data_IF_319013501105
#
_entry.id   IF_319013501105
#
_cell.length_a   1.000
_cell.length_b   1.000
_cell.length_c   1.000
_cell.angle_alpha   90.00
_cell.angle_beta   90.00
_cell.angle_gamma   90.00
#
_symmetry.space_group_name_H-M   'P 1'
#
loop_
_entity.id
_entity.type
_entity.pdbx_description
1 polymer ?
#
# COMPACT_ATOMS: atom_id res chain seq x y z
N UNK A 1 -27.34 -25.28 -34.28
CA UNK A 1 -27.24 -24.15 -33.84
C UNK A 1 -27.78 -24.38 -31.99
N UNK A 2 -28.26 -25.72 -31.94
CA UNK A 2 -28.56 -25.61 -30.46
C UNK A 2 -27.77 -25.94 -29.27
N UNK A 3 -26.48 -26.56 -30.27
CA UNK A 3 -25.31 -27.67 -29.17
C UNK A 3 -24.24 -26.45 -29.16
N UNK A 4 -24.36 -24.71 -29.91
CA UNK A 4 -23.34 -23.91 -29.46
C UNK A 4 -24.16 -23.11 -28.65
N UNK A 5 -25.53 -23.22 -28.05
CA UNK A 5 -25.97 -22.43 -27.10
C UNK A 5 -26.05 -23.05 -26.16
N UNK A 6 -25.96 -24.23 -26.07
CA UNK A 6 -25.27 -25.29 -24.96
C UNK A 6 -24.07 -25.34 -23.90
N UNK A 7 -23.06 -25.05 -25.25
CA UNK A 7 -21.51 -24.78 -24.89
C UNK A 7 -21.95 -23.78 -24.72
N UNK A 8 -22.02 -22.55 -24.90
CA UNK A 8 -21.78 -21.26 -24.57
C UNK A 8 -22.20 -21.14 -22.96
N UNK A 9 -23.42 -21.72 -23.12
CA UNK A 9 -24.42 -21.75 -21.41
C UNK A 9 -23.61 -22.43 -20.71
N UNK A 10 -22.90 -23.23 -20.70
CA UNK A 10 -21.57 -24.24 -19.73
C UNK A 10 -20.89 -23.82 -19.34
N UNK A 11 -19.83 -22.93 -20.57
CA UNK A 11 -19.19 -21.87 -20.22
C UNK A 11 -19.21 -21.00 -19.62
N UNK A 12 -20.24 -20.17 -19.18
CA UNK A 12 -20.90 -18.89 -18.77
C UNK A 12 -21.40 -19.35 -17.01
N UNK A 13 -21.51 -20.69 -17.04
CA UNK A 13 -22.12 -21.25 -15.55
C UNK A 13 -20.97 -21.72 -15.20
N UNK A 14 -19.78 -22.43 -15.44
CA UNK A 14 -18.61 -22.52 -15.29
C UNK A 14 -17.65 -21.38 -14.95
N UNK A 15 -17.69 -19.94 -15.87
CA UNK A 15 -16.78 -19.14 -15.78
C UNK A 15 -17.53 -18.05 -14.02
N UNK A 16 -18.68 -18.96 -14.05
CA UNK A 16 -19.61 -17.64 -12.84
C UNK A 16 -19.38 -17.75 -11.30
N UNK A 17 -18.06 -19.20 -11.04
CA UNK A 17 -18.42 -18.68 -9.60
C UNK A 17 -17.30 -17.11 -9.47
N UNK A 18 -17.49 -17.07 -8.09
CA UNK A 18 -16.45 -16.64 -7.13
C UNK A 18 -16.96 -14.86 -7.31
N UNK A 19 -17.81 -14.12 -7.97
CA UNK A 19 -18.05 -12.73 -7.15
C UNK A 19 -18.27 -13.19 -5.80
N UNK A 20 -19.02 -14.07 -5.32
CA UNK A 20 -19.21 -14.55 -3.81
C UNK A 20 -18.41 -14.54 -3.11
N UNK A 21 -17.56 -15.20 -3.66
CA UNK A 21 -15.95 -15.75 -3.02
C UNK A 21 -15.51 -14.54 -2.87
N UNK A 22 -14.98 -13.31 -3.73
CA UNK A 22 -14.14 -11.98 -3.42
C UNK A 22 -14.55 -11.26 -2.48
N UNK A 23 -16.03 -11.14 -2.89
CA UNK A 23 -16.56 -10.03 -1.87
C UNK A 23 -16.62 -10.54 -0.52
N UNK A 24 -16.87 -11.84 -0.28
CA UNK A 24 -16.50 -12.77 1.11
C UNK A 24 -15.22 -12.68 1.49
N UNK A 25 -13.93 -12.75 0.85
CA UNK A 25 -13.06 -12.49 1.38
C UNK A 25 -12.56 -11.12 1.91
N UNK A 26 -13.38 -10.24 0.88
CA UNK A 26 -13.17 -8.70 1.16
C UNK A 26 -13.51 -8.38 2.17
N UNK A 27 -15.01 -8.95 2.59
CA UNK A 27 -15.93 -8.86 3.77
C UNK A 27 -15.32 -9.50 5.09
N UNK A 28 -14.56 -10.39 5.34
CA UNK A 28 -14.01 -11.26 6.29
C UNK A 28 -12.90 -10.23 6.15
N UNK A 29 -12.44 -9.38 5.44
CA UNK A 29 -10.72 -8.48 5.44
C UNK A 29 -11.37 -7.61 6.47
N UNK A 30 -12.47 -6.86 5.96
CA UNK A 30 -12.73 -5.38 6.58
C UNK A 30 -13.45 -5.96 8.11
N UNK A 31 -14.37 -7.14 8.27
CA UNK A 31 -15.08 -7.50 9.43
C UNK A 31 -13.65 -7.81 10.73
N UNK A 32 -12.98 -8.58 9.93
CA UNK A 32 -11.11 -8.98 10.88
C UNK A 32 -10.78 -7.48 11.05
N UNK A 33 -11.09 -6.40 10.43
CA UNK A 33 -10.23 -5.28 10.95
C UNK A 33 -11.23 -4.50 11.93
N UNK A 34 -12.50 -4.98 11.79
CA UNK A 34 -13.15 -3.83 12.81
C UNK A 34 -13.74 -5.06 14.59
N UNK A 35 -13.10 -5.82 14.18
CA UNK A 35 -13.58 -6.91 15.23
C UNK A 35 -12.67 -6.98 16.33
N UNK A 36 -11.24 -6.67 15.82
CA UNK A 36 -10.38 -6.61 16.90
C UNK A 36 -9.95 -5.48 16.81
N UNK A 37 -9.82 -4.14 18.09
CA UNK A 37 -8.77 -2.83 17.72
C UNK A 37 -7.34 -3.73 18.33
N UNK A 38 -6.51 -3.93 17.24
CA UNK A 38 -5.15 -4.28 17.10
C UNK A 38 -5.12 -2.61 17.68
N UNK A 39 -3.66 -2.24 18.20
CA UNK A 39 -2.95 -1.00 17.84
C UNK A 39 -3.09 -0.52 16.56
N UNK A 40 -4.01 0.42 16.09
CA UNK A 40 -3.65 0.62 14.85
C UNK A 40 -2.72 0.75 13.71
N UNK A 41 -2.74 -0.08 13.12
CA UNK A 41 -1.30 -0.36 12.06
C UNK A 41 -0.94 1.38 11.80
N UNK A 42 0.01 1.65 12.41
CA UNK A 42 0.52 3.02 12.00
C UNK A 42 0.65 3.14 10.60
N UNK A 43 -0.09 3.99 10.16
CA UNK A 43 -0.25 4.46 8.76
C UNK A 43 1.48 5.46 8.75
N UNK A 44 1.96 5.01 7.44
CA UNK A 44 2.94 5.77 6.91
C UNK A 44 3.36 7.28 6.99
N UNK A 45 2.09 7.73 6.44
CA UNK A 45 1.20 8.98 6.68
C UNK A 45 1.57 9.91 8.07
N UNK A 46 1.04 8.79 8.91
CA UNK A 46 1.05 9.55 10.12
C UNK A 46 2.48 9.57 10.80
N UNK A 47 3.61 8.68 10.39
CA UNK A 47 4.98 8.85 10.89
C UNK A 47 5.62 10.35 9.58
N UNK A 48 5.19 10.19 8.69
CA UNK A 48 5.68 11.26 7.52
C UNK A 48 5.19 12.86 8.24
N UNK A 49 3.88 12.85 8.90
CA UNK A 49 3.73 14.09 9.55
C UNK A 49 4.32 14.50 10.42
N UNK A 50 4.51 13.44 11.23
CA UNK A 50 4.84 13.51 12.77
C UNK A 50 6.41 14.03 12.73
N UNK A 51 7.11 13.52 11.36
CA UNK A 51 8.67 13.76 10.90
C UNK A 51 8.90 15.33 10.63
N UNK A 52 7.57 15.40 9.39
CA UNK A 52 7.94 17.05 9.33
C UNK A 52 7.88 18.05 10.61
N UNK A 53 7.02 17.63 11.80
CA UNK A 53 6.54 18.53 12.77
C UNK A 53 8.13 17.93 13.69
N UNK A 54 8.46 17.11 13.44
CA UNK A 54 9.62 17.04 14.05
C UNK A 54 10.58 17.86 13.23
N UNK A 55 11.10 18.28 12.47
CA UNK A 55 11.95 19.13 11.77
C UNK A 55 11.62 20.73 11.73
N UNK A 56 9.78 21.01 12.10
CA UNK A 56 9.80 22.28 12.33
C UNK A 56 9.96 22.56 14.15
N UNK A 57 9.97 21.41 14.66
CA UNK A 57 10.52 21.60 16.04
C UNK A 57 11.82 21.65 16.23
N UNK A 58 12.53 21.11 15.55
CA UNK A 58 14.58 21.41 15.95
C UNK A 58 14.42 22.64 15.40
N UNK A 59 13.48 23.66 13.84
CA UNK A 59 14.39 24.51 13.60
C UNK A 59 13.59 25.99 14.28
N UNK A 60 12.79 25.10 15.40
CA UNK A 60 12.45 26.31 16.16
C UNK A 60 13.66 26.36 17.78
N UNK A 61 14.75 25.75 17.05
CA UNK A 61 15.80 25.66 18.60
C UNK A 61 15.17 24.34 19.77
N UNK A 62 14.35 23.33 19.18
CA UNK A 62 13.93 23.07 20.49
C UNK A 62 14.89 21.59 20.97
N UNK A 63 15.20 21.08 21.94
CA UNK A 63 16.26 20.23 22.21
C UNK A 63 15.43 19.08 21.67
N UNK A 64 16.05 18.08 20.93
CA UNK A 64 15.48 16.54 20.48
C UNK A 64 14.70 16.24 21.52
N UNK A 65 14.88 16.09 22.77
CA UNK A 65 13.85 14.89 23.83
C UNK A 65 12.44 16.23 23.88
N UNK A 66 12.49 17.27 24.07
CA UNK A 66 11.14 17.86 24.09
C UNK A 66 11.04 18.11 22.59
N UNK A 67 11.28 18.18 21.84
CA UNK A 67 10.43 18.18 20.45
C UNK A 67 9.90 16.75 20.25
N UNK A 68 10.62 15.77 20.33
CA UNK A 68 9.76 14.14 20.60
C UNK A 68 8.64 13.97 21.66
N UNK A 69 8.63 14.71 22.70
CA UNK A 69 7.55 14.83 23.40
C UNK A 69 6.48 15.92 23.10
N UNK A 70 6.81 16.82 22.72
CA UNK A 70 5.64 18.45 22.29
C UNK A 70 5.40 17.56 20.82
N UNK A 71 5.97 16.93 19.96
CA UNK A 71 5.19 16.11 18.77
C UNK A 71 4.32 15.25 18.67
N UNK A 72 4.92 13.85 20.31
CA UNK A 72 3.60 13.42 20.62
C UNK A 72 2.38 13.54 21.14
N UNK A 73 2.29 14.59 21.50
CA UNK A 73 1.02 15.25 22.14
C UNK A 73 0.32 15.61 21.13
N UNK A 74 0.60 15.95 19.79
CA UNK A 74 -0.24 16.46 18.45
C UNK A 74 -0.13 15.06 17.22
N UNK A 75 0.67 14.40 17.65
CA UNK A 75 1.02 12.97 16.39
C UNK A 75 -0.52 12.50 16.65
N UNK A 76 -0.55 11.49 15.45
CA UNK A 76 -1.71 10.27 16.03
C UNK A 76 -1.19 9.32 16.99
N UNK A 77 -2.13 8.59 17.50
CA UNK A 77 -1.65 8.01 18.72
C UNK A 77 -0.17 6.96 18.32
N UNK A 78 -0.70 6.09 17.57
CA UNK A 78 0.13 5.16 17.15
C UNK A 78 1.74 6.00 16.92
N UNK A 79 1.84 6.73 16.18
CA UNK A 79 3.02 7.41 16.02
C UNK A 79 3.85 8.07 17.40
N UNK A 80 2.72 9.12 18.19
CA UNK A 80 2.63 9.78 19.61
C UNK A 80 3.52 8.08 20.64
N UNK A 81 3.04 7.34 20.61
CA UNK A 81 3.41 6.27 21.53
C UNK A 81 4.68 5.47 21.55
N UNK A 82 4.98 5.60 19.48
CA UNK A 82 6.40 5.50 19.19
C UNK A 82 7.23 6.52 20.03
N UNK A 83 7.06 7.70 19.59
CA UNK A 83 8.08 9.17 20.08
C UNK A 83 7.89 9.20 21.39
N UNK A 84 6.80 8.85 22.17
CA UNK A 84 7.23 8.80 24.02
C UNK A 84 8.29 7.80 24.29
N UNK A 85 8.15 6.77 23.48
CA UNK A 85 9.42 5.32 24.32
C UNK A 85 10.74 5.97 23.16
N UNK A 86 10.67 6.67 22.41
CA UNK A 86 12.27 7.21 22.12
C UNK A 86 12.58 8.23 22.84
N UNK A 87 11.54 9.00 23.41
CA UNK A 87 12.17 10.02 24.20
C UNK A 87 12.57 9.43 25.18
N UNK A 88 11.66 8.82 25.45
CA UNK A 88 11.91 8.00 27.21
C UNK A 88 13.62 7.73 27.07
N UNK A 89 13.83 6.78 25.83
CA UNK A 89 15.16 5.75 26.02
C UNK A 89 16.26 7.27 25.99
N UNK A 90 16.32 7.94 25.20
CA UNK A 90 16.68 8.72 25.27
C UNK A 90 17.63 9.80 26.57
N UNK A 91 16.41 10.51 27.20
CA UNK A 91 16.15 10.67 28.62
C UNK A 91 16.78 9.63 29.77
N UNK A 92 16.81 8.13 29.22
CA UNK A 92 17.74 6.98 30.08
C UNK A 92 19.16 7.22 29.47
N UNK A 93 19.52 8.11 28.29
CA UNK A 93 20.91 8.40 28.23
C UNK A 93 20.80 6.90 27.00
N UNK A 94 20.36 6.58 26.42
CA UNK A 94 20.46 5.05 25.45
C UNK A 94 21.32 6.15 24.21
N UNK A 95 22.07 5.26 23.47
CA UNK A 95 22.70 6.00 22.56
C UNK A 95 21.56 6.35 21.18
N UNK A 96 21.63 6.98 20.16
CA UNK A 96 20.35 7.33 19.33
C UNK A 96 19.58 6.44 18.57
N UNK A 97 20.35 5.48 17.63
CA UNK A 97 20.16 4.25 16.89
C UNK A 97 19.73 3.37 18.33
N UNK A 98 19.93 3.22 19.21
CA UNK A 98 19.20 2.18 20.18
C UNK A 98 17.92 2.60 20.80
N UNK A 99 18.04 3.99 20.86
CA UNK A 99 16.38 4.75 21.07
C UNK A 99 15.31 4.55 19.97
N UNK A 100 15.95 4.95 18.86
CA UNK A 100 15.10 4.35 17.67
C UNK A 100 14.73 3.03 17.19
N UNK A 101 14.95 2.18 18.07
CA UNK A 101 15.36 0.76 18.32
C UNK A 101 14.12 -0.07 18.69
N UNK A 102 12.87 1.15 19.25
CA UNK A 102 12.03 1.03 19.93
C UNK A 102 10.81 1.15 19.51
N UNK A 103 11.11 2.10 18.52
CA UNK A 103 10.00 2.27 17.38
C UNK A 103 9.96 1.41 16.31
N UNK A 104 8.78 1.21 15.95
CA UNK A 104 8.18 0.54 14.79
C UNK A 104 9.09 0.67 13.43
N UNK A 105 9.28 -0.51 12.65
CA UNK A 105 10.04 -0.10 11.15
C UNK A 105 9.83 0.65 10.27
N UNK A 106 8.47 1.16 10.46
CA UNK A 106 7.89 2.13 9.53
C UNK A 106 8.69 3.58 9.71
N UNK A 107 9.53 4.15 10.92
CA UNK A 107 10.17 5.00 11.30
C UNK A 107 11.31 5.21 10.86
N UNK A 108 12.08 3.77 9.90
CA UNK A 108 13.24 3.57 9.92
C UNK A 108 13.88 4.79 8.69
N UNK A 109 13.52 5.20 7.89
CA UNK A 109 13.79 6.44 7.33
C UNK A 109 14.19 7.89 8.13
N UNK A 110 13.57 8.08 8.93
CA UNK A 110 13.65 8.79 10.57
C UNK A 110 14.52 8.53 11.18
N UNK A 111 14.49 7.84 11.83
CA UNK A 111 15.35 7.04 12.53
C UNK A 111 16.97 6.73 12.03
N UNK A 112 17.13 6.42 10.64
CA UNK A 112 18.32 6.89 9.72
C UNK A 112 18.88 8.07 10.05
N UNK A 113 17.72 8.94 9.62
CA UNK A 113 18.20 10.51 9.48
C UNK A 113 18.24 11.29 10.68
N UNK A 114 18.26 11.00 12.31
CA UNK A 114 18.58 11.08 13.26
C UNK A 114 20.12 10.12 13.84
N UNK A 115 20.04 9.11 13.61
CA UNK A 115 21.38 8.14 13.72
C UNK A 115 22.70 9.08 12.50
N UNK A 116 22.42 9.26 11.79
CA UNK A 116 23.52 9.95 11.16
C UNK A 116 23.68 11.35 11.37
N UNK A 117 22.34 12.41 11.42
CA UNK A 117 22.86 13.28 12.27
C UNK A 117 23.54 13.51 13.83
N UNK A 118 23.49 12.96 14.69
CA UNK A 118 24.30 12.37 15.83
C UNK A 118 25.55 12.19 15.41
N UNK A 119 25.82 11.52 14.31
CA UNK A 119 27.22 10.86 14.21
C UNK A 119 28.44 12.53 13.65
N UNK A 120 27.10 13.42 12.41
CA UNK A 120 27.76 14.53 12.05
C UNK A 120 27.68 15.74 13.10
N UNK A 121 27.05 15.64 14.01
CA UNK A 121 26.71 16.38 15.38
C UNK A 121 25.73 17.53 15.17
N UNK A 122 25.41 17.45 14.68
CA UNK A 122 23.90 18.23 13.77
C UNK A 122 22.73 17.99 13.33
N UNK A 123 21.53 17.76 14.14
CA UNK A 123 20.56 17.36 13.51
C UNK A 123 19.59 18.47 12.37
N UNK A 124 20.02 18.35 10.73
CA UNK A 124 19.40 18.71 9.95
C UNK A 124 17.67 18.82 10.04
N UNK A 125 17.36 19.30 9.57
CA UNK A 125 15.96 19.50 9.66
C UNK A 125 15.38 19.31 8.33
N UNK A 126 16.20 19.31 7.33
CA UNK A 126 16.13 18.96 5.71
C UNK A 126 16.22 17.44 5.52
N UNK A 127 17.32 16.97 6.13
CA UNK A 127 17.36 15.43 6.15
C UNK A 127 16.27 14.65 6.85
N UNK A 128 15.32 15.34 7.56
CA UNK A 128 14.02 15.02 8.49
C UNK A 128 12.73 15.07 7.47
N UNK A 129 13.27 16.05 6.55
CA UNK A 129 12.38 16.50 5.70
C UNK A 129 12.13 15.62 4.50
N UNK A 130 13.47 15.29 4.05
CA UNK A 130 13.95 14.04 2.72
C UNK A 130 13.58 12.84 3.31
N UNK A 131 13.70 12.28 4.64
CA UNK A 131 13.08 11.03 5.38
C UNK A 131 11.35 10.94 5.26
N UNK A 132 11.32 12.60 5.48
CA UNK A 132 9.17 12.60 5.26
C UNK A 132 8.76 12.10 3.92
N UNK A 133 9.71 12.48 2.95
CA UNK A 133 9.55 12.91 1.21
C UNK A 133 9.69 10.69 0.71
N UNK A 134 10.36 10.77 1.17
CA UNK A 134 10.81 9.26 0.80
C UNK A 134 9.75 8.36 1.50
N UNK A 135 9.26 8.91 2.84
CA UNK A 135 8.10 7.32 2.95
C UNK A 135 7.01 7.91 2.34
N UNK A 136 6.62 9.33 2.17
CA UNK A 136 5.49 9.37 1.06
C UNK A 136 5.51 9.16 -0.10
N UNK A 137 6.62 8.78 -0.87
CA UNK A 137 6.82 8.46 -2.33
C UNK A 137 6.87 6.96 -2.56
N UNK A 138 7.49 6.46 -1.11
CA UNK A 138 7.46 4.93 -1.43
C UNK A 138 5.96 4.38 -1.04
N UNK A 139 5.41 5.06 -0.06
CA UNK A 139 3.65 4.28 -0.02
C UNK A 139 3.02 4.93 -1.14
N UNK A 140 3.42 6.02 -2.02
CA UNK A 140 2.63 6.33 -3.27
C UNK A 140 3.02 5.47 -4.52
N UNK A 141 4.05 5.18 -4.74
CA UNK A 141 4.91 3.91 -5.35
C UNK A 141 4.05 2.45 -5.54
N UNK A 142 3.91 2.08 -3.86
CA UNK A 142 3.53 1.12 -3.38
C UNK A 142 1.58 0.91 -3.64
N UNK A 143 1.11 1.83 -3.52
CA UNK A 143 -0.52 2.35 -4.34
C UNK A 143 -0.61 1.90 -5.45
N UNK A 144 0.29 2.76 -6.37
CA UNK A 144 0.61 3.03 -7.89
C UNK A 144 0.76 0.93 -8.46
N UNK A 145 1.77 0.33 -7.79
CA UNK A 145 1.45 -0.68 -7.87
C UNK A 145 0.64 -1.59 -7.73
N UNK A 146 -0.27 -1.57 -6.64
CA UNK A 146 -1.43 -2.02 -5.81
C UNK A 146 -2.48 -1.73 -7.03
N UNK A 147 -2.69 -0.92 -7.66
CA UNK A 147 -3.72 -0.30 -8.66
C UNK A 147 -3.31 -1.08 -10.03
N UNK A 148 -2.00 -0.92 -10.75
CA UNK A 148 -1.77 -1.55 -11.75
C UNK A 148 -1.85 -3.26 -12.42
N UNK A 149 -1.65 -4.06 -10.97
CA UNK A 149 -2.27 -5.14 -10.53
C UNK A 149 -3.85 -5.62 -10.58
N UNK A 150 -4.38 -4.66 -10.24
CA UNK A 150 -5.93 -4.48 -10.41
C UNK A 150 -6.43 -4.23 -11.73
N UNK A 151 -5.90 -3.44 -12.35
CA UNK A 151 -6.24 -2.93 -13.68
C UNK A 151 -6.25 -4.33 -15.03
N UNK A 152 -4.70 -4.80 -14.76
CA UNK A 152 -4.99 -5.91 -15.12
C UNK A 152 -5.50 -7.27 -15.21
N UNK A 153 -5.83 -7.55 -13.82
CA UNK A 153 -6.80 -8.74 -12.92
C UNK A 153 -8.48 -8.02 -13.82
N UNK A 154 -8.37 -6.92 -14.22
CA UNK A 154 -9.81 -6.64 -14.68
C UNK A 154 -9.74 -6.89 -16.18
N UNK A 155 -8.88 -7.06 -16.77
CA UNK A 155 -8.30 -6.68 -18.50
C UNK A 155 -8.38 -8.32 -18.80
N UNK A 156 -7.85 -9.21 -18.40
CA UNK A 156 -7.05 -10.66 -18.54
C UNK A 156 -9.12 -11.20 -18.75
N UNK A 157 -9.81 -11.42 -17.61
CA UNK A 157 -11.10 -11.69 -18.12
C UNK A 157 -12.02 -11.62 -19.37
N UNK A 158 -12.01 -10.38 -19.41
CA UNK A 158 -12.51 -9.34 -20.68
C UNK A 158 -11.96 -10.14 -21.90
N UNK A 159 -10.51 -9.96 -22.04
CA UNK A 159 -10.33 -10.18 -23.10
C UNK A 159 -10.31 -11.80 -23.53
N UNK A 160 -9.95 -12.51 -22.74
CA UNK A 160 -10.57 -14.36 -22.65
C UNK A 160 -11.49 -14.50 -23.09
N UNK A 161 -12.82 -13.72 -22.43
CA UNK A 161 -13.89 -13.62 -22.65
C UNK A 161 -14.00 -13.33 -24.25
N UNK A 162 -14.10 -12.51 -24.89
CA UNK A 162 -13.52 -11.72 -26.28
C UNK A 162 -13.28 -12.30 -27.38
N UNK A 163 -12.52 -13.32 -26.57
CA UNK A 163 -11.62 -14.58 -27.90
C UNK A 163 -12.63 -15.22 -28.02
N UNK A 164 -12.93 -15.99 -27.81
CA UNK A 164 -14.13 -17.14 -28.19
C UNK A 164 -15.27 -16.43 -29.01
N UNK A 165 -15.76 -15.44 -28.43
CA UNK A 165 -16.77 -14.77 -29.00
C UNK A 165 -16.19 -13.95 -30.32
N UNK A 166 -14.98 -13.45 -30.97
CA UNK A 166 -14.96 -13.05 -31.76
C UNK A 166 -14.43 -14.25 -32.98
N UNK A 167 -14.01 -15.61 -32.85
CA UNK A 167 -14.11 -16.47 -33.02
C UNK A 167 -14.71 -17.04 -33.62
N UNK A 168 -15.99 -17.52 -33.02
CA UNK A 168 -16.96 -17.63 -33.60
C UNK A 168 -18.46 -16.41 -34.20
N UNK A 169 -17.89 -15.31 -34.13
CA UNK A 169 -18.76 -14.67 -35.01
C UNK A 169 -18.50 -14.05 -36.49
N UNK A 170 -16.86 -13.55 -35.79
CA UNK A 170 -16.44 -13.15 -37.33
C UNK A 170 -15.49 -14.41 -37.63
N UNK A 171 -14.51 -14.75 -37.61
CA UNK A 171 -13.57 -16.20 -38.49
C UNK A 171 -14.31 -17.23 -38.88
N UNK A 172 -15.31 -17.70 -38.15
CA UNK A 172 -16.49 -18.84 -38.66
C UNK A 172 -17.34 -18.55 -39.60
N UNK A 173 -17.87 -17.34 -39.99
CA UNK A 173 -18.61 -17.42 -41.32
C UNK A 173 -17.75 -16.92 -42.13
N UNK A 174 -16.47 -16.37 -42.18
CA UNK A 174 -15.78 -16.03 -43.23
C UNK A 174 -15.13 -17.40 -43.54
N UNK A 175 -14.73 -18.48 -42.93
CA UNK A 175 -14.43 -19.79 -42.99
C UNK A 175 -15.21 -20.87 -44.03
N UNK A 176 -16.73 -20.85 -43.57
CA UNK A 176 -17.56 -21.34 -43.95
C UNK A 176 -17.80 -20.94 -45.57
N UNK A 177 -18.14 -19.95 -45.88
CA UNK A 177 -17.69 -18.98 -47.32
C UNK A 177 -16.92 -19.59 -48.35
N UNK A 178 -15.49 -19.57 -47.25
CA UNK A 178 -14.49 -19.67 -48.23
C UNK A 178 -14.57 -20.96 -48.98
N UNK A 179 -14.91 -22.00 -47.35
CA UNK A 179 -14.62 -23.42 -48.37
C UNK A 179 -15.84 -23.80 -49.08
N UNK A 180 -17.11 -23.29 -48.92
CA UNK A 180 -18.16 -23.26 -49.53
C UNK A 180 -17.88 -22.72 -51.44
N UNK A 181 -17.03 -21.92 -51.11
CA UNK A 181 -16.60 -20.90 -52.66
C UNK A 181 -15.67 -22.16 -53.42
N UNK A 182 -14.61 -23.16 -53.02
CA UNK A 182 -13.96 -23.63 -53.11
C UNK A 182 -14.66 -25.32 -53.69
N UNK A 183 -15.51 -25.81 -53.23
CA UNK A 183 -16.05 -27.21 -53.35
C UNK A 183 -17.34 -26.80 -53.91
N UNK A 184 -17.94 -25.43 -54.93
CA UNK A 184 -18.71 -25.56 -55.79
C UNK A 184 -18.22 -24.72 -56.79
#
# INVERSE_FOLDING_TARGET
RAVALTAFGLVAVVLWPSRSRLVDVRRREVDRASAQDPPQPLAVDDVADASVLLALALQSGRGLVQALEEVADVAAEGAAADLRKVAAALRWGRPMGRAWGYARRVWGPTATAFVVADAVGAPSASVLLDAAATLRDTEARRLEAAGGRAAVMLVLPLGLCFLPAFIATAVVPVVVVLVGTQLG
#
